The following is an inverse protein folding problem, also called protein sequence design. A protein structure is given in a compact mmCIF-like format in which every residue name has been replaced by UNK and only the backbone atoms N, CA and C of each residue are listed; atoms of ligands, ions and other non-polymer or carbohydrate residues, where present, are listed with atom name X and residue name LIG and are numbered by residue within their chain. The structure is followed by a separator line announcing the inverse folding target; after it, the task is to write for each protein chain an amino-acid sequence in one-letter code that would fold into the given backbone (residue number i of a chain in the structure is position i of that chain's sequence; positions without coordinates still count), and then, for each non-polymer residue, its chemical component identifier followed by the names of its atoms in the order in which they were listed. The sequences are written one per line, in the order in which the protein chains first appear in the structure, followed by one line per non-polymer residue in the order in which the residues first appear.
data_IF_656834241094
#
_entry.id   IF_656834241094
#
_cell.length_a   1.000
_cell.length_b   1.000
_cell.length_c   1.000
_cell.angle_alpha   90.00
_cell.angle_beta   90.00
_cell.angle_gamma   90.00
#
_symmetry.space_group_name_H-M   'P 1'
#
loop_
_entity.id
_entity.type
_entity.pdbx_description
1 polymer ?
#
# COMPACT_ATOMS: atom_id res chain seq x y z
N UNK A 1 11.64 -2.23 26.83
CA UNK A 1 10.92 -1.32 28.54
C UNK A 1 9.44 -0.79 28.05
N UNK A 2 9.63 0.26 26.47
CA UNK A 2 8.67 1.03 26.57
C UNK A 2 7.56 0.73 25.66
N UNK A 3 7.72 -1.07 24.90
CA UNK A 3 6.94 -1.54 24.24
C UNK A 3 6.24 -2.67 24.94
N UNK A 4 6.86 -2.85 25.73
CA UNK A 4 6.32 -3.66 27.02
C UNK A 4 5.15 -3.28 27.96
N UNK A 5 5.34 -1.94 28.46
CA UNK A 5 4.66 -1.47 29.09
C UNK A 5 3.29 0.40 28.21
N UNK A 6 3.89 0.19 27.12
CA UNK A 6 2.57 1.19 26.56
C UNK A 6 2.68 0.62 24.49
N UNK A 7 2.93 -0.70 24.58
CA UNK A 7 2.48 -1.46 22.86
C UNK A 7 1.39 -0.79 22.74
N UNK A 8 0.36 -0.91 23.45
CA UNK A 8 -0.67 -0.78 22.82
C UNK A 8 -1.35 0.67 22.08
N UNK A 9 -0.97 2.01 23.13
CA UNK A 9 -1.10 2.89 22.58
C UNK A 9 0.03 3.01 21.16
N UNK A 10 1.18 2.80 21.18
CA UNK A 10 1.91 2.67 20.25
C UNK A 10 1.24 2.19 18.90
N UNK A 11 0.51 1.24 18.69
CA UNK A 11 0.12 0.31 17.91
C UNK A 11 -1.01 1.35 17.15
N UNK A 12 -1.91 1.58 18.34
CA UNK A 12 -2.69 2.30 18.25
C UNK A 12 -2.44 3.97 16.98
N UNK A 13 -1.01 4.02 17.39
CA UNK A 13 -0.50 5.32 16.92
C UNK A 13 -0.44 5.16 15.40
N UNK A 14 0.26 3.86 15.53
CA UNK A 14 0.72 3.14 13.39
C UNK A 14 -0.47 2.82 13.11
N UNK A 15 -1.44 2.19 13.41
CA UNK A 15 -3.08 2.03 12.78
C UNK A 15 -3.20 3.51 12.18
N UNK A 16 -3.57 4.53 13.07
CA UNK A 16 -4.11 6.28 12.86
C UNK A 16 -3.07 6.91 11.90
N UNK A 17 -1.90 6.85 11.55
CA UNK A 17 -1.04 6.70 10.81
C UNK A 17 -1.01 6.05 9.23
N UNK A 18 -1.16 4.62 9.72
CA UNK A 18 -1.62 4.14 7.95
C UNK A 18 -2.42 4.26 7.84
N UNK A 19 -3.91 4.61 8.03
CA UNK A 19 -5.23 4.58 8.04
C UNK A 19 -5.27 5.91 7.50
N UNK A 20 -4.52 6.94 8.05
CA UNK A 20 -4.45 8.49 7.60
C UNK A 20 -3.71 8.75 6.19
N UNK A 21 -2.63 7.73 5.85
CA UNK A 21 -1.75 7.33 4.78
C UNK A 21 -2.40 6.92 3.51
N UNK A 22 -3.62 6.04 4.15
CA UNK A 22 -4.08 4.97 2.61
C UNK A 22 -5.14 6.54 2.32
N UNK A 23 -5.95 7.08 2.85
CA UNK A 23 -6.81 8.06 2.96
C UNK A 23 -6.06 9.01 2.03
N UNK A 24 -5.45 9.30 1.77
CA UNK A 24 -4.02 10.50 1.19
C UNK A 24 -3.82 9.71 -0.36
N UNK A 25 -3.13 8.75 -0.27
CA UNK A 25 -3.04 8.00 -1.40
C UNK A 25 -4.01 7.86 -2.07
N UNK A 26 -5.30 7.28 -1.30
CA UNK A 26 -6.86 6.62 -2.52
C UNK A 26 -6.84 8.44 -3.34
N UNK A 27 -6.69 9.65 -2.73
CA UNK A 27 -6.59 10.78 -3.12
C UNK A 27 -6.38 11.11 -4.03
N UNK A 28 -5.12 10.63 -4.58
CA UNK A 28 -4.27 11.01 -5.30
C UNK A 28 -4.69 10.45 -6.72
N UNK A 29 -5.87 9.52 -7.06
CA UNK A 29 -6.21 8.72 -8.49
C UNK A 29 -5.03 7.81 -8.74
N UNK A 30 -5.31 6.97 -9.36
CA UNK A 30 -4.53 5.73 -10.13
C UNK A 30 -3.71 4.56 -9.35
N UNK A 31 -3.99 4.89 -7.90
CA UNK A 31 -3.82 4.02 -6.84
C UNK A 31 -4.97 3.70 -6.32
N UNK A 32 -4.39 2.14 -5.68
CA UNK A 32 -5.73 1.65 -4.48
C UNK A 32 -4.99 1.65 -3.14
N UNK A 33 -5.02 2.43 -2.29
CA UNK A 33 -4.14 1.53 -0.86
C UNK A 33 -5.26 1.01 -0.25
N UNK A 34 -5.13 -0.42 -0.10
CA UNK A 34 -6.38 -1.45 0.41
C UNK A 34 -6.50 -1.39 1.71
N UNK A 35 -8.01 -1.06 2.28
CA UNK A 35 -8.33 -1.24 3.49
C UNK A 35 -9.25 -1.97 4.24
N UNK A 36 -9.85 -2.14 4.86
CA UNK A 36 -11.16 -2.90 5.49
C UNK A 36 -11.84 -3.40 4.41
N UNK A 37 -12.26 -2.46 4.15
CA UNK A 37 -13.46 -2.88 2.84
C UNK A 37 -13.02 -4.30 2.14
N UNK A 38 -12.33 -4.78 2.22
CA UNK A 38 -12.28 -5.67 1.50
C UNK A 38 -12.65 -7.21 2.51
N UNK A 39 -13.09 -6.83 3.77
CA UNK A 39 -13.77 -7.65 4.69
C UNK A 39 -14.86 -7.95 4.07
N UNK A 40 -15.23 -9.33 3.29
CA UNK A 40 -16.59 -9.40 2.77
C UNK A 40 -17.64 -10.30 3.10
N UNK A 41 -17.66 -10.36 4.87
CA UNK A 41 -18.22 -11.82 5.35
C UNK A 41 -17.83 -13.38 5.04
N UNK A 42 -16.81 -13.20 3.86
CA UNK A 42 -17.03 -14.96 3.93
C UNK A 42 -15.54 -15.10 3.25
N UNK A 43 -14.48 -15.20 2.38
CA UNK A 43 -13.18 -15.57 2.02
C UNK A 43 -12.15 -14.28 2.62
N UNK A 44 -12.70 -13.50 3.38
CA UNK A 44 -12.02 -12.44 4.35
C UNK A 44 -12.51 -11.95 5.18
N UNK A 45 -11.55 -13.03 6.50
CA UNK A 45 -11.85 -12.50 7.51
C UNK A 45 -11.54 -11.31 8.13
N UNK A 46 -10.06 -10.81 8.40
CA UNK A 46 -9.67 -9.70 8.50
C UNK A 46 -8.77 -9.15 7.94
N UNK A 47 -8.20 -7.92 8.06
CA UNK A 47 -7.43 -6.87 7.42
C UNK A 47 -6.39 -6.21 8.01
N UNK A 48 -5.06 -6.35 7.80
CA UNK A 48 -3.86 -5.86 8.49
C UNK A 48 -3.84 -4.61 8.47
N UNK A 49 -3.99 -3.84 9.29
CA UNK A 49 -3.85 -1.93 8.88
C UNK A 49 -2.90 -2.10 9.00
N UNK A 50 -1.82 -2.21 9.68
CA UNK A 50 -0.17 -1.62 9.93
C UNK A 50 0.68 -2.06 8.50
N UNK A 51 -0.13 -2.88 7.40
CA UNK A 51 0.62 -2.70 6.27
C UNK A 51 -0.36 -1.73 5.45
N UNK A 52 0.87 -1.38 4.51
CA UNK A 52 0.16 -0.32 3.58
C UNK A 52 0.63 -1.10 2.24
N UNK A 53 -0.22 -2.04 1.45
CA UNK A 53 -0.45 -2.14 0.84
C UNK A 53 -1.24 -1.43 -0.23
N UNK A 54 -0.32 -1.00 -1.43
CA UNK A 54 -1.35 -0.27 -2.47
C UNK A 54 -1.01 -0.80 -3.78
N UNK A 55 -2.12 -0.69 -4.57
CA UNK A 55 -2.38 -1.40 -6.02
C UNK A 55 -1.72 -0.13 -7.11
N UNK A 56 -0.68 -0.57 -7.85
CA UNK A 56 -0.57 0.06 -9.25
C UNK A 56 -0.82 0.28 -9.96
N UNK A 57 -1.65 -0.71 -10.59
CA UNK A 57 -1.98 -1.17 -11.77
C UNK A 57 -2.54 0.03 -12.88
N UNK A 58 -3.49 0.85 -12.07
CA UNK A 58 -4.05 2.20 -12.97
C UNK A 58 -3.00 2.93 -13.46
N UNK A 59 -1.85 2.72 -12.52
CA UNK A 59 -0.87 3.48 -13.17
C UNK A 59 -0.02 3.19 -14.36
N UNK A 60 -0.67 2.06 -15.23
CA UNK A 60 0.21 1.18 -15.43
C UNK A 60 2.04 1.14 -15.44
N UNK A 61 1.82 1.44 -14.61
CA UNK A 61 3.02 0.75 -13.71
C UNK A 61 2.94 -0.21 -12.78
N UNK A 62 3.83 -1.68 -13.11
CA UNK A 62 4.42 -2.60 -11.95
C UNK A 62 4.62 -1.64 -11.23
N UNK A 63 4.08 -2.72 -9.99
CA UNK A 63 4.77 -2.23 -8.50
C UNK A 63 6.63 -2.00 -8.42
N UNK A 64 7.16 -2.64 -8.71
CA UNK A 64 8.94 -2.95 -8.89
C UNK A 64 9.34 -1.85 -9.52
N UNK A 65 8.40 -0.98 -10.47
CA UNK A 65 9.29 -0.15 -11.27
C UNK A 65 8.83 0.93 -10.32
N UNK A 66 7.19 1.23 -9.84
CA UNK A 66 7.31 2.38 -8.47
C UNK A 66 8.12 2.14 -7.37
N UNK A 67 8.32 0.84 -6.74
CA UNK A 67 9.55 0.64 -6.32
C UNK A 67 10.62 1.11 -6.38
N UNK A 68 11.37 1.06 -7.55
CA UNK A 68 12.82 1.65 -7.65
C UNK A 68 12.73 3.10 -8.30
N UNK A 69 11.47 3.85 -8.45
CA UNK A 69 11.76 5.14 -8.56
C UNK A 69 11.39 6.01 -7.39
N UNK A 70 10.79 5.12 -6.35
CA UNK A 70 10.72 5.82 -4.62
C UNK A 70 11.90 5.64 -4.52
N UNK A 71 13.27 4.34 -4.42
CA UNK A 71 14.20 4.70 -4.19
C UNK A 71 14.83 5.36 -4.89
N UNK A 72 14.94 5.27 -5.96
CA UNK A 72 16.15 6.34 -6.65
C UNK A 72 16.17 7.49 -7.05
N UNK A 73 14.64 8.14 -7.17
CA UNK A 73 14.53 9.10 -7.29
C UNK A 73 14.15 10.25 -6.05
N UNK A 74 13.78 9.38 -5.26
CA UNK A 74 13.16 9.94 -3.95
C UNK A 74 13.83 9.53 -2.34
N UNK A 75 14.76 8.67 -2.57
CA UNK A 75 15.31 8.07 -1.30
C UNK A 75 14.30 7.61 -0.46
N UNK A 76 13.33 6.97 -1.10
CA UNK A 76 11.89 6.01 -0.02
C UNK A 76 12.20 4.35 -0.15
N UNK A 77 12.83 3.95 0.51
CA UNK A 77 13.01 2.56 0.88
C UNK A 77 11.46 2.00 1.44
N UNK A 78 10.64 1.25 0.51
CA UNK A 78 9.80 0.46 1.09
C UNK A 78 10.25 -1.20 0.74
N UNK A 79 9.01 -1.97 1.47
CA UNK A 79 9.32 -3.26 1.95
C UNK A 79 9.38 -4.15 0.55
N UNK A 80 8.59 -3.83 -0.33
CA UNK A 80 8.31 -4.45 -1.58
C UNK A 80 7.42 -3.97 -2.73
N UNK A 81 8.00 -5.03 -4.02
CA UNK A 81 7.35 -4.13 -4.91
C UNK A 81 7.04 -5.54 -5.78
N UNK A 82 5.58 -5.56 -6.37
CA UNK A 82 5.44 -6.73 -7.43
C UNK A 82 4.78 -6.34 -8.61
N UNK A 83 4.24 -7.09 -9.25
CA UNK A 83 3.56 -7.37 -10.76
C UNK A 83 2.57 -5.89 -10.55
N UNK A 84 1.91 -5.39 -9.29
CA UNK A 84 0.76 -5.06 -9.63
C UNK A 84 0.73 -3.87 -8.23
N UNK A 85 1.57 -4.23 -6.79
CA UNK A 85 1.28 -4.20 -5.70
C UNK A 85 2.49 -3.39 -5.32
N UNK A 86 3.06 -2.13 -4.81
CA UNK A 86 3.65 -1.80 -3.89
C UNK A 86 3.42 -2.31 -2.27
N UNK A 87 4.39 -2.57 -1.00
CA UNK A 87 3.82 -2.71 0.22
C UNK A 87 4.93 -1.84 1.11
N UNK A 88 4.78 -1.11 1.50
CA UNK A 88 5.24 -0.19 2.82
C UNK A 88 5.00 -0.84 4.38
N UNK A 89 5.38 -0.78 5.34
CA UNK A 89 5.22 -0.91 6.58
C UNK A 89 5.23 0.34 7.51
N UNK A 90 4.36 0.51 8.05
CA UNK A 90 4.24 2.03 9.12
C UNK A 90 4.98 1.24 10.86
N UNK A 91 5.70 1.63 10.97
CA UNK A 91 6.54 1.43 11.94
C UNK A 91 6.65 2.27 13.30
N UNK A 92 6.91 1.98 14.60
CA UNK A 92 7.01 3.12 15.71
C UNK A 92 8.23 3.94 15.32
N UNK A 93 8.83 3.93 14.74
CA UNK A 93 10.15 4.66 13.89
C UNK A 93 9.63 6.03 13.35
N UNK A 94 8.37 5.82 12.42
CA UNK A 94 8.05 6.44 11.10
C UNK A 94 7.29 8.08 11.90
N UNK A 95 7.23 8.90 11.30
CA UNK A 95 6.96 10.59 11.57
C UNK A 95 6.42 10.79 10.50
N UNK A 96 5.16 11.55 11.19
CA UNK A 96 3.90 11.95 9.65
C UNK A 96 4.95 12.75 8.85
N UNK A 97 5.93 13.23 9.02
CA UNK A 97 6.81 13.69 8.24
C UNK A 97 7.19 12.40 6.78
N UNK A 98 7.43 12.05 7.30
CA UNK A 98 7.68 10.64 6.27
C UNK A 98 6.97 9.97 5.38
N UNK A 99 5.83 9.53 6.38
CA UNK A 99 4.51 9.62 5.69
C UNK A 99 3.68 10.50 4.44
N UNK A 100 4.09 12.06 4.87
CA UNK A 100 3.68 12.93 3.79
C UNK A 100 4.66 12.78 2.93
N UNK A 101 5.94 12.56 2.91
CA UNK A 101 7.33 12.42 1.95
C UNK A 101 6.77 11.12 1.00
N UNK A 102 6.35 9.87 1.29
CA UNK A 102 5.84 9.17 0.57
C UNK A 102 4.37 10.18 -0.12
N UNK A 103 3.83 10.43 0.76
CA UNK A 103 2.17 10.88 -0.16
C UNK A 103 2.49 11.59 -1.48
N UNK A 104 3.53 13.00 -1.55
CA UNK A 104 4.27 13.22 -1.83
C UNK A 104 4.87 13.43 -3.04
N UNK A 105 5.69 12.18 -2.99
CA UNK A 105 6.64 10.92 -3.73
C UNK A 105 5.27 10.73 -5.00
N UNK A 106 4.79 9.52 -4.41
CA UNK A 106 3.18 9.10 -5.26
C UNK A 106 2.71 9.62 -6.26
N UNK A 107 2.26 10.83 -5.15
CA UNK A 107 1.49 12.30 -6.42
C UNK A 107 1.92 12.31 -7.34
N UNK A 108 3.34 13.13 -7.16
CA UNK A 108 4.52 13.17 -8.59
C UNK A 108 4.65 12.03 -9.37
N UNK A 109 4.95 10.79 -8.88
CA UNK A 109 4.79 9.36 -10.30
C UNK A 109 3.64 9.18 -10.74
N UNK A 110 2.76 9.29 -10.21
CA UNK A 110 1.09 9.65 -11.09
C UNK A 110 1.18 10.81 -11.78
N UNK A 111 1.77 12.06 -11.64
CA UNK A 111 1.97 13.14 -12.49
C UNK A 111 3.04 12.50 -13.69
N UNK A 112 4.03 12.39 -13.36
CA UNK A 112 5.26 12.45 -14.06
C UNK A 112 5.65 10.40 -15.17
N UNK A 113 4.80 9.72 -14.58
CA UNK A 113 5.16 8.11 -14.66
C UNK A 113 4.28 7.96 -15.31
N UNK A 114 2.58 8.45 -15.22
CA UNK A 114 1.29 7.41 -15.67
C UNK A 114 1.38 7.12 -16.92
N UNK A 115 1.58 5.71 -17.43
CA UNK A 115 1.20 5.09 -18.80
C UNK A 115 -0.48 4.87 -18.93
N UNK A 116 -0.73 4.07 -19.74
CA UNK A 116 -2.04 3.08 -20.20
C UNK A 116 -1.93 2.32 -19.91
N UNK A 117 -2.12 1.94 -19.03
CA UNK A 117 -2.81 0.28 -18.12
C UNK A 117 -3.02 -0.83 -19.26
N UNK A 118 -3.22 -0.63 -20.42
CA UNK A 118 -3.40 -1.49 -21.08
C UNK A 118 -2.28 -2.10 -21.86
N UNK A 119 -1.22 -2.21 -21.24
CA UNK A 119 0.28 -2.39 -21.42
C UNK A 119 0.85 -3.69 -20.32
N UNK A 120 -0.21 -3.34 -19.39
CA UNK A 120 0.97 -4.21 -18.29
C UNK A 120 -0.05 -5.33 -18.41
N UNK A 121 0.30 -6.66 -17.90
CA UNK A 121 0.15 -7.94 -18.28
C UNK A 121 -1.37 -8.31 -17.17
N UNK A 122 -2.14 -8.66 -17.70
CA UNK A 122 -4.12 -8.53 -16.99
C UNK A 122 -2.86 -10.05 -16.59
N UNK A 123 -2.96 -10.23 -15.22
CA UNK A 123 -3.37 -11.71 -14.66
C UNK A 123 -4.44 -12.29 -15.06
N UNK A 124 -4.71 -12.96 -15.77
CA UNK A 124 -5.58 -14.06 -15.89
C UNK A 124 -5.82 -14.79 -14.35
N UNK A 125 -6.45 -14.02 -13.36
CA UNK A 125 -6.76 -14.54 -11.83
C UNK A 125 -7.78 -15.84 -12.68
N UNK A 126 -7.57 -17.05 -12.51
CA UNK A 126 -7.88 -18.35 -12.98
C UNK A 126 -8.60 -18.20 -11.53
N UNK A 127 -10.09 -17.93 -11.50
CA UNK A 127 -10.89 -18.06 -9.97
C UNK A 127 -10.75 -19.61 -9.71
N UNK A 128 -10.03 -19.61 -8.14
CA UNK A 128 -10.39 -20.83 -8.09
C UNK A 128 -11.95 -21.51 -7.98
N UNK A 129 -12.34 -22.72 -8.25
CA UNK A 129 -13.15 -23.30 -7.76
C UNK A 129 -13.07 -23.63 -5.95
N UNK A 130 -14.26 -22.76 -5.44
CA UNK A 130 -14.29 -22.52 -4.45
C UNK A 130 -14.98 -24.63 -3.75
N UNK A 131 -14.85 -25.54 -3.48
CA UNK A 131 -15.56 -26.60 -3.56
C UNK A 131 -15.49 -27.24 -1.98
N UNK A 132 -15.26 -26.17 -1.10
CA UNK A 132 -14.90 -26.11 0.48
C UNK A 132 -14.43 -25.09 0.97
N UNK A 133 -15.13 -24.77 1.83
CA UNK A 133 -14.62 -23.47 2.80
C UNK A 133 -14.23 -24.12 3.97
N UNK A 134 -12.84 -23.50 4.62
CA UNK A 134 -12.53 -24.18 6.05
C UNK A 134 -13.51 -24.18 7.26
#
# INVERSE_FOLDING_TARGET
KNLALHGQEIFDKVITMAQYTRDEVNQIGGYYAYSKELINGDTIYDFDESKLSIHTRQMGLAGIEVYDILRDEYDIQIEFGDVANILAYISVGDRTLDLERLVAALAEINRRFKKDPGTLFDHEYINPQIVQSP
#
